data_IF_818951801585
#
_entry.id   IF_818951801585
#
_cell.length_a   1.000
_cell.length_b   1.000
_cell.length_c   1.000
_cell.angle_alpha   90.00
_cell.angle_beta   90.00
_cell.angle_gamma   90.00
#
_symmetry.space_group_name_H-M   'P 1'
#
loop_
_entity.id
_entity.type
_entity.pdbx_description
1 polymer ?
2 polymer ?
3 polymer ?
4 non-polymer ?
5 water ?
#
loop_
_entity_poly.entity_id
_entity_poly.type
_entity_poly.pdbx_seq_one_letter_code
_entity_poly.pdbx_strand_id
2 'polydeoxyribonucleotide' '(DG)(DC)(DC)(DG)(DA)(DA)(DC)(DT)(DC)(DG)' ?
3 'polydeoxyribonucleotide' '(DC)(DG)(DA)(DG)(PST)(DT)(DC)(DG)(DG)(DC)' ?
#
# COMPACT_ATOMS: atom_id res chain seq x y z
N UNK A 4 -7.29 -8.38 -3.92
CA UNK A 4 -8.38 -9.15 -4.49
C UNK A 4 -9.41 -8.25 -5.21
N UNK A 5 -10.46 -8.84 -5.75
CA UNK A 5 -11.39 -8.12 -6.62
C UNK A 5 -12.53 -7.52 -5.82
N UNK A 6 -13.25 -6.60 -6.46
CA UNK A 6 -14.48 -6.03 -5.91
C UNK A 6 -15.46 -7.13 -5.51
N UNK A 7 -15.56 -8.20 -6.31
CA UNK A 7 -16.44 -9.31 -5.95
C UNK A 7 -16.06 -9.89 -4.61
N UNK A 8 -14.78 -10.20 -4.42
CA UNK A 8 -14.33 -10.79 -3.16
C UNK A 8 -14.47 -9.83 -1.99
N UNK A 9 -14.32 -8.51 -2.19
CA UNK A 9 -14.60 -7.58 -1.11
C UNK A 9 -16.08 -7.55 -0.77
N UNK A 10 -16.95 -7.61 -1.78
CA UNK A 10 -18.39 -7.62 -1.52
C UNK A 10 -18.76 -8.81 -0.68
N UNK A 11 -18.21 -9.98 -1.04
CA UNK A 11 -18.44 -11.19 -0.26
C UNK A 11 -17.93 -11.03 1.17
N UNK A 12 -16.71 -10.50 1.35
CA UNK A 12 -16.17 -10.38 2.71
C UNK A 12 -16.93 -9.37 3.54
N UNK A 13 -17.35 -8.25 2.94
CA UNK A 13 -18.14 -7.28 3.70
C UNK A 13 -19.47 -7.85 4.14
N UNK A 14 -20.00 -8.83 3.39
CA UNK A 14 -21.23 -9.51 3.81
C UNK A 14 -21.02 -10.53 4.90
N UNK A 15 -19.78 -10.93 5.21
CA UNK A 15 -19.51 -11.97 6.20
C UNK A 15 -18.27 -11.60 7.00
N UNK A 16 -18.47 -10.71 7.96
CA UNK A 16 -17.39 -10.17 8.77
C UNK A 16 -17.13 -10.98 10.03
N UNK A 17 -17.85 -12.08 10.25
CA UNK A 17 -17.81 -12.81 11.52
C UNK A 17 -17.93 -11.90 12.75
N UNK A 18 -19.01 -11.11 12.84
CA UNK A 18 -19.21 -10.30 14.05
C UNK A 18 -19.57 -11.19 15.22
N UNK A 19 -19.30 -10.70 16.43
CA UNK A 19 -19.82 -11.36 17.61
C UNK A 19 -21.35 -11.39 17.56
N UNK A 20 -21.93 -12.52 17.98
CA UNK A 20 -23.37 -12.69 18.05
C UNK A 20 -23.75 -13.38 19.35
N UNK A 21 -24.97 -13.11 19.80
CA UNK A 21 -25.47 -13.67 21.06
C UNK A 21 -26.98 -13.74 20.98
N UNK A 22 -27.53 -14.96 21.01
CA UNK A 22 -28.97 -15.20 21.06
C UNK A 22 -29.68 -14.49 19.91
N UNK A 23 -29.09 -14.57 18.71
CA UNK A 23 -29.68 -14.02 17.53
C UNK A 23 -29.33 -12.58 17.23
N UNK A 24 -28.68 -11.87 18.15
CA UNK A 24 -28.39 -10.46 17.98
C UNK A 24 -26.92 -10.25 17.64
N UNK A 25 -26.67 -9.44 16.62
CA UNK A 25 -25.34 -9.26 16.07
C UNK A 25 -24.74 -8.00 16.66
N UNK A 26 -23.56 -8.14 17.28
CA UNK A 26 -22.79 -6.99 17.68
C UNK A 26 -22.47 -6.17 16.44
N UNK A 27 -22.83 -4.89 16.37
CA UNK A 27 -22.64 -4.14 15.13
C UNK A 27 -21.29 -3.45 14.98
N UNK A 28 -20.33 -3.71 15.88
CA UNK A 28 -19.08 -2.96 15.91
C UNK A 28 -18.33 -3.00 14.57
N UNK A 29 -18.13 -4.19 13.99
CA UNK A 29 -17.33 -4.27 12.76
C UNK A 29 -18.03 -3.56 11.61
N UNK A 30 -19.36 -3.61 11.59
CA UNK A 30 -20.12 -2.93 10.55
C UNK A 30 -20.03 -1.42 10.75
N UNK A 31 -20.25 -0.96 11.99
CA UNK A 31 -20.19 0.47 12.25
C UNK A 31 -18.81 1.04 11.93
N UNK A 32 -17.74 0.28 12.19
CA UNK A 32 -16.42 0.84 11.89
C UNK A 32 -16.17 0.91 10.40
N UNK A 33 -16.61 -0.08 9.63
CA UNK A 33 -16.39 -0.01 8.19
C UNK A 33 -17.23 1.10 7.59
N UNK A 34 -18.45 1.30 8.13
CA UNK A 34 -19.28 2.39 7.66
C UNK A 34 -18.66 3.74 8.00
N UNK A 35 -18.06 3.83 9.19
CA UNK A 35 -17.42 5.08 9.60
C UNK A 35 -16.23 5.39 8.70
N UNK A 36 -15.46 4.37 8.31
CA UNK A 36 -14.32 4.60 7.43
C UNK A 36 -14.82 5.08 6.07
N UNK A 37 -15.90 4.47 5.58
CA UNK A 37 -16.42 4.91 4.29
C UNK A 37 -16.99 6.31 4.38
N UNK A 38 -17.59 6.66 5.52
CA UNK A 38 -18.04 8.03 5.76
C UNK A 38 -16.87 9.01 5.69
N UNK A 39 -15.75 8.67 6.34
CA UNK A 39 -14.60 9.55 6.37
C UNK A 39 -14.02 9.75 4.98
N UNK A 40 -13.97 8.68 4.19
CA UNK A 40 -13.51 8.79 2.80
C UNK A 40 -14.45 9.71 2.03
N UNK A 41 -15.76 9.49 2.18
CA UNK A 41 -16.74 10.26 1.44
C UNK A 41 -16.63 11.74 1.75
N UNK A 42 -16.43 12.08 3.03
CA UNK A 42 -16.34 13.48 3.42
C UNK A 42 -14.98 14.09 3.14
N UNK A 43 -14.03 13.31 2.62
CA UNK A 43 -12.71 13.84 2.38
C UNK A 43 -11.87 14.01 3.63
N UNK A 44 -12.23 13.33 4.71
CA UNK A 44 -11.44 13.36 5.95
C UNK A 44 -10.36 12.30 5.99
N UNK A 45 -10.40 11.35 5.06
CA UNK A 45 -9.42 10.27 5.02
C UNK A 45 -8.85 10.14 3.63
N UNK A 46 -8.01 11.10 3.26
CA UNK A 46 -7.34 11.14 1.97
C UNK A 46 -6.19 10.16 1.76
N UNK A 47 -5.59 9.70 2.86
CA UNK A 47 -4.50 8.74 2.79
C UNK A 47 -4.93 7.45 3.45
N UNK A 48 -4.30 6.35 3.07
CA UNK A 48 -4.67 5.03 3.59
C UNK A 48 -4.03 4.84 4.97
N UNK A 49 -4.53 5.62 5.92
CA UNK A 49 -3.89 5.74 7.23
C UNK A 49 -4.98 6.10 8.22
N UNK A 50 -5.42 5.13 9.02
CA UNK A 50 -6.62 5.26 9.83
C UNK A 50 -6.17 5.26 11.29
N UNK A 51 -6.02 6.45 11.86
CA UNK A 51 -5.56 6.52 13.23
C UNK A 51 -6.70 6.23 14.20
N UNK A 52 -6.34 5.69 15.36
CA UNK A 52 -7.31 5.45 16.44
C UNK A 52 -7.48 6.75 17.21
N UNK A 53 -8.20 7.69 16.60
CA UNK A 53 -8.25 9.07 17.09
C UNK A 53 -9.69 9.53 17.27
N UNK A 54 -9.83 10.77 17.74
CA UNK A 54 -11.16 11.32 18.00
C UNK A 54 -12.02 11.32 16.75
N UNK A 55 -11.42 11.58 15.59
CA UNK A 55 -12.22 11.63 14.36
C UNK A 55 -12.81 10.28 14.04
N UNK A 56 -12.02 9.21 14.13
CA UNK A 56 -12.55 7.87 13.92
C UNK A 56 -13.58 7.51 15.00
N UNK A 57 -13.30 7.86 16.26
CA UNK A 57 -14.20 7.50 17.34
C UNK A 57 -15.55 8.20 17.19
N UNK A 58 -15.54 9.47 16.80
CA UNK A 58 -16.80 10.17 16.59
C UNK A 58 -17.58 9.58 15.42
N UNK A 59 -16.89 9.27 14.33
CA UNK A 59 -17.56 8.67 13.18
C UNK A 59 -18.10 7.29 13.52
N UNK A 60 -17.31 6.50 14.28
CA UNK A 60 -17.79 5.21 14.76
C UNK A 60 -19.04 5.38 15.64
N UNK A 61 -19.00 6.31 16.58
CA UNK A 61 -20.12 6.48 17.49
C UNK A 61 -21.39 6.87 16.74
N UNK A 62 -21.27 7.75 15.74
CA UNK A 62 -22.44 8.13 14.96
C UNK A 62 -23.08 6.91 14.31
N UNK A 63 -22.28 6.09 13.62
CA UNK A 63 -22.82 4.89 12.98
C UNK A 63 -23.24 3.87 14.02
N UNK A 64 -22.45 3.72 15.08
CA UNK A 64 -22.78 2.72 16.09
C UNK A 64 -24.12 3.02 16.75
N UNK A 65 -24.37 4.30 17.04
CA UNK A 65 -25.63 4.67 17.69
C UNK A 65 -26.83 4.39 16.80
N UNK A 66 -26.65 4.48 15.46
CA UNK A 66 -27.74 4.20 14.53
C UNK A 66 -28.11 2.72 14.55
N UNK A 67 -27.16 1.87 14.90
CA UNK A 67 -27.32 0.43 14.79
C UNK A 67 -27.54 -0.24 16.13
N UNK A 68 -27.09 0.38 17.20
CA UNK A 68 -26.95 -0.31 18.47
C UNK A 68 -28.31 -0.64 19.09
N UNK A 69 -28.32 -1.73 19.85
CA UNK A 69 -29.38 -2.06 20.78
C UNK A 69 -28.94 -1.68 22.19
N UNK A 70 -29.84 -1.85 23.16
CA UNK A 70 -29.48 -1.48 24.53
C UNK A 70 -28.31 -2.31 25.05
N UNK A 71 -28.09 -3.52 24.54
CA UNK A 71 -27.06 -4.41 25.05
C UNK A 71 -25.66 -4.13 24.49
N UNK A 72 -25.56 -3.38 23.39
CA UNK A 72 -24.29 -3.10 22.73
C UNK A 72 -23.55 -1.95 23.39
N UNK A 73 -22.22 -2.09 23.48
CA UNK A 73 -21.37 -1.12 24.17
C UNK A 73 -20.44 -0.44 23.17
N UNK A 74 -20.31 0.88 23.27
CA UNK A 74 -19.50 1.69 22.34
C UNK A 74 -18.02 1.49 22.65
N UNK A 75 -17.43 0.50 21.99
CA UNK A 75 -16.08 0.01 22.25
C UNK A 75 -15.32 -0.04 20.92
N UNK A 76 -14.92 1.12 20.38
CA UNK A 76 -14.28 1.12 19.06
C UNK A 76 -12.97 0.35 18.99
N UNK A 77 -12.28 0.15 20.11
CA UNK A 77 -11.05 -0.64 20.08
C UNK A 77 -11.27 -2.08 19.64
N UNK A 78 -12.49 -2.63 19.82
CA UNK A 78 -12.69 -4.03 19.48
C UNK A 78 -12.65 -4.24 17.98
N UNK A 79 -13.53 -3.63 17.17
CA UNK A 79 -13.40 -3.86 15.71
C UNK A 79 -12.10 -3.32 15.16
N UNK A 80 -11.55 -2.26 15.74
CA UNK A 80 -10.29 -1.72 15.22
C UNK A 80 -9.21 -2.78 15.20
N UNK A 81 -9.20 -3.68 16.19
CA UNK A 81 -8.29 -4.81 16.20
C UNK A 81 -8.86 -6.02 15.45
N UNK A 82 -10.09 -6.41 15.80
CA UNK A 82 -10.65 -7.67 15.31
C UNK A 82 -11.06 -7.66 13.85
N UNK A 83 -11.07 -6.50 13.20
CA UNK A 83 -11.30 -6.51 11.76
C UNK A 83 -10.13 -7.10 10.99
N UNK A 84 -8.97 -7.29 11.62
CA UNK A 84 -7.83 -7.84 10.87
C UNK A 84 -8.06 -9.27 10.42
N UNK A 85 -9.00 -9.99 11.04
CA UNK A 85 -9.31 -11.32 10.51
C UNK A 85 -9.99 -11.25 9.15
N UNK A 86 -10.41 -10.08 8.71
CA UNK A 86 -11.07 -9.99 7.41
C UNK A 86 -10.08 -10.13 6.25
N UNK A 87 -8.79 -9.93 6.48
CA UNK A 87 -7.82 -10.05 5.42
C UNK A 87 -7.53 -8.78 4.65
N UNK A 88 -8.37 -7.75 4.78
CA UNK A 88 -8.13 -6.50 4.09
C UNK A 88 -7.87 -5.33 5.02
N UNK A 89 -7.89 -5.58 6.32
CA UNK A 89 -7.72 -4.57 7.36
C UNK A 89 -6.45 -4.93 8.12
N UNK A 90 -5.46 -4.04 8.09
CA UNK A 90 -4.15 -4.36 8.62
C UNK A 90 -3.73 -3.32 9.64
N UNK A 91 -2.73 -3.70 10.45
CA UNK A 91 -2.17 -2.83 11.47
C UNK A 91 -0.70 -2.54 11.18
N UNK A 92 -0.36 -1.26 11.11
CA UNK A 92 1.02 -0.82 11.15
C UNK A 92 1.47 -0.86 12.61
N UNK A 93 2.31 -1.83 12.96
CA UNK A 93 2.68 -2.05 14.36
C UNK A 93 3.78 -1.07 14.78
N UNK A 94 3.68 -0.56 16.01
CA UNK A 94 4.59 0.45 16.48
C UNK A 94 6.00 -0.10 16.60
N UNK A 95 7.02 0.76 16.56
CA UNK A 95 8.40 0.28 16.68
C UNK A 95 8.61 -0.41 18.02
N UNK A 96 9.21 -1.59 17.98
CA UNK A 96 9.50 -2.33 19.18
C UNK A 96 8.36 -3.17 19.72
N UNK A 97 7.19 -3.13 19.09
CA UNK A 97 6.02 -3.80 19.63
C UNK A 97 5.67 -5.09 18.88
N UNK A 98 6.50 -5.49 17.93
CA UNK A 98 6.15 -6.60 17.04
C UNK A 98 5.83 -7.87 17.82
N UNK A 99 6.63 -8.19 18.83
CA UNK A 99 6.40 -9.42 19.59
C UNK A 99 5.20 -9.30 20.52
N UNK A 100 5.04 -8.15 21.18
CA UNK A 100 3.87 -8.00 22.05
C UNK A 100 2.59 -8.10 21.24
N UNK A 101 2.59 -7.52 20.05
CA UNK A 101 1.42 -7.49 19.19
C UNK A 101 0.86 -8.86 18.88
N UNK A 102 1.73 -9.83 18.74
CA UNK A 102 1.29 -11.18 18.42
C UNK A 102 0.33 -11.80 19.44
N UNK A 103 0.50 -11.48 20.71
CA UNK A 103 -0.33 -12.03 21.77
C UNK A 103 -1.15 -10.93 22.45
N UNK A 104 -1.30 -9.78 21.80
CA UNK A 104 -2.07 -8.69 22.36
C UNK A 104 -3.55 -9.02 22.32
N UNK A 105 -4.28 -8.39 23.23
CA UNK A 105 -5.73 -8.40 23.26
C UNK A 105 -6.20 -6.96 23.12
N UNK A 106 -7.34 -6.76 22.47
CA UNK A 106 -7.90 -5.43 22.30
C UNK A 106 -8.75 -5.09 23.52
N UNK A 107 -8.08 -5.03 24.67
CA UNK A 107 -8.80 -4.87 25.93
C UNK A 107 -9.17 -3.42 26.23
N UNK A 108 -8.65 -2.47 25.47
CA UNK A 108 -8.99 -1.08 25.69
C UNK A 108 -8.16 -0.20 24.79
N UNK A 109 -8.28 1.11 25.00
CA UNK A 109 -7.61 2.05 24.10
C UNK A 109 -6.09 2.02 24.27
N UNK A 110 -5.60 1.88 25.50
CA UNK A 110 -4.16 1.87 25.71
C UNK A 110 -3.50 0.67 25.06
N UNK A 111 -4.19 -0.47 25.01
CA UNK A 111 -3.63 -1.65 24.34
C UNK A 111 -3.53 -1.43 22.85
N UNK A 112 -4.54 -0.80 22.25
CA UNK A 112 -4.44 -0.39 20.84
C UNK A 112 -3.29 0.59 20.64
N UNK A 113 -3.23 1.62 21.48
CA UNK A 113 -2.24 2.68 21.29
C UNK A 113 -0.82 2.21 21.57
N UNK A 114 -0.63 1.25 22.49
CA UNK A 114 0.71 0.70 22.69
C UNK A 114 1.23 0.04 21.43
N UNK A 115 0.37 -0.74 20.76
CA UNK A 115 0.80 -1.68 19.74
C UNK A 115 0.65 -1.14 18.32
N UNK A 116 -0.36 -0.32 18.04
CA UNK A 116 -0.75 -0.03 16.67
C UNK A 116 -0.56 1.44 16.39
N UNK A 117 0.26 1.76 15.39
CA UNK A 117 0.40 3.15 14.99
C UNK A 117 -0.84 3.65 14.28
N UNK A 118 -1.39 2.84 13.38
CA UNK A 118 -2.61 3.15 12.65
C UNK A 118 -3.01 1.89 11.89
N UNK A 119 -4.24 1.91 11.38
CA UNK A 119 -4.74 0.82 10.57
C UNK A 119 -4.70 1.24 9.10
N UNK A 120 -4.66 0.25 8.21
CA UNK A 120 -4.70 0.58 6.80
C UNK A 120 -5.32 -0.56 6.03
N UNK A 121 -5.84 -0.22 4.85
CA UNK A 121 -6.53 -1.19 4.03
C UNK A 121 -5.61 -1.75 2.95
N UNK A 122 -6.03 -2.88 2.39
CA UNK A 122 -5.53 -3.30 1.07
C UNK A 122 -5.52 -2.08 0.16
N UNK A 123 -4.46 -1.90 -0.63
CA UNK A 123 -4.45 -0.72 -1.49
C UNK A 123 -5.58 -0.77 -2.51
N UNK A 124 -5.93 -1.98 -2.96
CA UNK A 124 -7.03 -2.12 -3.92
C UNK A 124 -8.35 -1.68 -3.30
N UNK A 125 -8.62 -2.12 -2.05
CA UNK A 125 -9.84 -1.70 -1.38
C UNK A 125 -9.86 -0.19 -1.17
N UNK A 126 -8.73 0.38 -0.73
CA UNK A 126 -8.73 1.83 -0.48
C UNK A 126 -9.05 2.60 -1.75
N UNK A 127 -8.48 2.19 -2.89
CA UNK A 127 -8.80 2.86 -4.15
C UNK A 127 -10.26 2.65 -4.53
N UNK A 128 -10.76 1.42 -4.38
CA UNK A 128 -12.15 1.15 -4.73
C UNK A 128 -13.11 2.02 -3.92
N UNK A 129 -12.83 2.18 -2.61
CA UNK A 129 -13.72 2.96 -1.74
C UNK A 129 -13.74 4.45 -2.08
N UNK A 130 -12.83 4.93 -2.94
CA UNK A 130 -12.90 6.32 -3.40
C UNK A 130 -14.13 6.53 -4.27
N UNK A 131 -14.71 5.43 -4.69
CA UNK A 131 -15.80 5.40 -5.65
C UNK A 131 -17.17 5.28 -4.99
N UNK A 132 -18.05 6.27 -5.26
CA UNK A 132 -19.38 6.28 -4.66
C UNK A 132 -20.14 5.00 -4.95
N UNK A 133 -20.05 4.49 -6.19
CA UNK A 133 -20.78 3.28 -6.53
C UNK A 133 -20.29 2.10 -5.69
N UNK A 134 -18.99 2.02 -5.47
CA UNK A 134 -18.45 0.93 -4.67
C UNK A 134 -18.91 1.05 -3.22
N UNK A 135 -18.90 2.26 -2.67
CA UNK A 135 -19.34 2.43 -1.28
C UNK A 135 -20.82 2.07 -1.13
N UNK A 136 -21.67 2.50 -2.08
CA UNK A 136 -23.07 2.08 -2.04
C UNK A 136 -23.20 0.57 -2.12
N UNK A 137 -22.40 -0.07 -2.99
CA UNK A 137 -22.44 -1.53 -3.10
C UNK A 137 -22.02 -2.20 -1.80
N UNK A 138 -20.89 -1.76 -1.23
CA UNK A 138 -20.38 -2.41 -0.04
C UNK A 138 -21.20 -2.05 1.19
N UNK A 139 -21.92 -0.93 1.17
CA UNK A 139 -22.83 -0.63 2.25
C UNK A 139 -23.98 -1.62 2.29
N UNK A 140 -24.53 -1.94 1.11
CA UNK A 140 -25.57 -2.96 1.07
C UNK A 140 -25.01 -4.31 1.50
N UNK A 141 -23.77 -4.61 1.12
CA UNK A 141 -23.17 -5.87 1.55
C UNK A 141 -23.05 -5.93 3.07
N UNK A 142 -22.77 -4.80 3.72
CA UNK A 142 -22.56 -4.85 5.17
C UNK A 142 -23.86 -5.22 5.89
N UNK A 143 -25.00 -4.78 5.35
CA UNK A 143 -26.29 -5.07 5.97
C UNK A 143 -26.59 -6.56 5.99
N UNK A 144 -25.94 -7.34 5.13
CA UNK A 144 -26.20 -8.77 5.12
C UNK A 144 -25.61 -9.48 6.33
N UNK A 145 -24.86 -8.78 7.19
CA UNK A 145 -24.42 -9.37 8.44
C UNK A 145 -25.52 -9.46 9.48
N UNK A 146 -26.62 -8.75 9.29
CA UNK A 146 -27.70 -8.66 10.27
C UNK A 146 -28.83 -9.60 9.88
N UNK A 147 -29.39 -10.29 10.87
CA UNK A 147 -30.42 -11.28 10.59
C UNK A 147 -31.73 -10.61 10.18
N UNK A 148 -32.52 -11.35 9.40
CA UNK A 148 -33.84 -10.86 8.99
C UNK A 148 -34.63 -10.40 10.22
N UNK A 149 -34.52 -11.13 11.31
CA UNK A 149 -35.38 -10.88 12.45
C UNK A 149 -35.02 -9.60 13.21
N UNK A 150 -33.82 -9.08 13.04
CA UNK A 150 -33.43 -7.85 13.71
C UNK A 150 -33.42 -6.64 12.79
N UNK A 151 -33.83 -6.80 11.52
CA UNK A 151 -33.71 -5.71 10.55
C UNK A 151 -34.51 -4.48 10.97
N UNK A 152 -35.62 -4.67 11.67
CA UNK A 152 -36.47 -3.55 12.05
C UNK A 152 -35.74 -2.61 13.02
N UNK A 153 -34.89 -3.15 13.89
CA UNK A 153 -34.16 -2.31 14.83
C UNK A 153 -32.72 -2.05 14.42
N UNK A 154 -32.12 -2.91 13.59
CA UNK A 154 -30.68 -2.87 13.29
C UNK A 154 -30.45 -2.98 11.78
N UNK A 155 -30.58 -1.86 11.08
CA UNK A 155 -30.36 -1.84 9.63
C UNK A 155 -29.76 -0.51 9.18
N UNK B 4 14.24 -6.95 -29.16
CA UNK B 4 13.10 -6.86 -28.26
C UNK B 4 12.11 -5.78 -28.71
N UNK B 5 10.82 -6.10 -28.72
CA UNK B 5 9.82 -5.14 -29.18
C UNK B 5 9.45 -4.17 -28.07
N UNK B 6 8.76 -3.09 -28.44
CA UNK B 6 8.26 -2.17 -27.42
C UNK B 6 7.20 -2.86 -26.55
N UNK B 7 6.40 -3.76 -27.16
CA UNK B 7 5.42 -4.51 -26.38
C UNK B 7 6.09 -5.30 -25.25
N UNK B 8 7.19 -5.97 -25.55
CA UNK B 8 7.92 -6.74 -24.54
C UNK B 8 8.45 -5.85 -23.43
N UNK B 9 8.98 -4.67 -23.77
CA UNK B 9 9.40 -3.74 -22.72
C UNK B 9 8.21 -3.26 -21.91
N UNK B 10 7.08 -3.00 -22.57
CA UNK B 10 5.89 -2.59 -21.83
C UNK B 10 5.47 -3.67 -20.84
N UNK B 11 5.45 -4.92 -21.29
CA UNK B 11 5.12 -6.03 -20.41
C UNK B 11 6.04 -6.07 -19.20
N UNK B 12 7.34 -5.86 -19.42
CA UNK B 12 8.28 -5.93 -18.30
C UNK B 12 8.08 -4.76 -17.35
N UNK B 13 7.85 -3.55 -17.88
CA UNK B 13 7.61 -2.42 -16.99
C UNK B 13 6.34 -2.60 -16.18
N UNK B 14 5.37 -3.31 -16.73
CA UNK B 14 4.09 -3.48 -16.06
C UNK B 14 4.12 -4.56 -14.98
N UNK B 15 5.15 -5.41 -14.95
CA UNK B 15 5.30 -6.45 -13.92
C UNK B 15 6.75 -6.49 -13.42
N UNK B 16 7.08 -5.57 -12.52
CA UNK B 16 8.43 -5.43 -12.02
C UNK B 16 8.71 -6.29 -10.80
N UNK B 17 7.76 -7.13 -10.40
CA UNK B 17 7.88 -7.94 -9.20
C UNK B 17 8.34 -7.12 -7.99
N UNK B 18 7.66 -6.02 -7.70
CA UNK B 18 7.99 -5.26 -6.50
C UNK B 18 7.64 -6.05 -5.25
N UNK B 19 8.30 -5.70 -4.14
CA UNK B 19 7.89 -6.25 -2.87
C UNK B 19 6.44 -5.88 -2.59
N UNK B 20 5.67 -6.84 -2.10
CA UNK B 20 4.29 -6.61 -1.67
C UNK B 20 4.12 -7.15 -0.25
N UNK B 21 3.36 -6.43 0.57
CA UNK B 21 3.05 -6.90 1.91
C UNK B 21 1.66 -6.40 2.31
N UNK B 22 0.84 -7.31 2.83
CA UNK B 22 -0.48 -6.96 3.36
C UNK B 22 -1.29 -6.15 2.35
N UNK B 23 -1.35 -6.66 1.12
CA UNK B 23 -2.15 -6.01 0.11
C UNK B 23 -1.66 -4.65 -0.31
N UNK B 24 -0.42 -4.30 0.02
CA UNK B 24 0.18 -3.05 -0.41
C UNK B 24 1.50 -3.30 -1.12
N UNK B 25 1.87 -2.37 -2.01
CA UNK B 25 2.97 -2.55 -2.95
C UNK B 25 4.04 -1.52 -2.62
N UNK B 26 5.28 -1.99 -2.41
CA UNK B 26 6.43 -1.11 -2.25
C UNK B 26 6.70 -0.43 -3.60
N UNK B 27 6.70 0.90 -3.67
CA UNK B 27 6.83 1.58 -4.97
C UNK B 27 8.25 1.80 -5.47
N UNK B 28 9.26 1.31 -4.75
CA UNK B 28 10.66 1.69 -5.01
C UNK B 28 11.07 1.49 -6.46
N UNK B 29 10.79 0.30 -7.02
CA UNK B 29 11.23 0.01 -8.38
C UNK B 29 10.57 0.95 -9.37
N UNK B 30 9.28 1.23 -9.16
CA UNK B 30 8.59 2.14 -10.07
C UNK B 30 9.15 3.55 -9.93
N UNK B 31 9.35 4.00 -8.69
CA UNK B 31 9.85 5.36 -8.49
C UNK B 31 11.23 5.51 -9.08
N UNK B 32 12.03 4.44 -9.04
CA UNK B 32 13.37 4.52 -9.59
C UNK B 32 13.34 4.60 -11.11
N UNK B 33 12.47 3.82 -11.76
CA UNK B 33 12.40 3.92 -13.22
C UNK B 33 11.83 5.27 -13.66
N UNK B 34 10.89 5.84 -12.91
CA UNK B 34 10.38 7.16 -13.28
C UNK B 34 11.46 8.22 -13.08
N UNK B 35 12.27 8.08 -12.03
CA UNK B 35 13.34 9.04 -11.80
C UNK B 35 14.35 9.00 -12.95
N UNK B 36 14.70 7.80 -13.41
CA UNK B 36 15.62 7.70 -14.53
C UNK B 36 15.01 8.33 -15.78
N UNK B 37 13.71 8.12 -16.01
CA UNK B 37 13.07 8.71 -17.19
C UNK B 37 13.00 10.23 -17.07
N UNK B 38 12.90 10.76 -15.84
CA UNK B 38 12.94 12.21 -15.64
C UNK B 38 14.31 12.78 -15.95
N UNK B 39 15.37 12.06 -15.55
CA UNK B 39 16.72 12.53 -15.82
C UNK B 39 17.02 12.52 -17.31
N UNK B 40 16.55 11.50 -18.04
CA UNK B 40 16.69 11.52 -19.50
C UNK B 40 15.89 12.67 -20.09
N UNK B 41 14.63 12.79 -19.70
CA UNK B 41 13.75 13.81 -20.30
C UNK B 41 14.26 15.23 -20.02
N UNK B 42 14.98 15.42 -18.92
CA UNK B 42 15.51 16.72 -18.56
C UNK B 42 16.92 16.97 -19.08
N UNK B 43 17.49 16.04 -19.82
CA UNK B 43 18.84 16.20 -20.32
C UNK B 43 19.93 15.98 -19.29
N UNK B 44 19.58 15.56 -18.08
CA UNK B 44 20.59 15.30 -17.07
C UNK B 44 21.36 14.02 -17.37
N UNK B 45 20.68 13.00 -17.88
CA UNK B 45 21.31 11.76 -18.30
C UNK B 45 21.51 11.82 -19.80
N UNK B 46 22.77 11.92 -20.22
CA UNK B 46 23.12 11.85 -21.63
C UNK B 46 23.79 10.54 -22.01
N UNK B 47 24.40 9.88 -21.05
CA UNK B 47 25.16 8.67 -21.27
C UNK B 47 24.43 7.54 -20.57
N UNK B 48 24.61 6.32 -21.04
CA UNK B 48 23.95 5.17 -20.42
C UNK B 48 24.76 4.72 -19.19
N UNK B 49 24.91 5.66 -18.25
CA UNK B 49 25.66 5.41 -17.01
C UNK B 49 24.87 6.10 -15.90
N UNK B 50 24.20 5.31 -15.06
CA UNK B 50 23.33 5.83 -14.01
C UNK B 50 24.10 5.75 -12.70
N UNK B 51 24.59 6.88 -12.20
CA UNK B 51 25.37 6.92 -10.98
C UNK B 51 24.48 7.05 -9.75
N UNK B 52 24.90 6.40 -8.66
CA UNK B 52 24.16 6.46 -7.40
C UNK B 52 24.58 7.74 -6.68
N UNK B 53 23.95 8.84 -7.10
CA UNK B 53 24.35 10.17 -6.68
C UNK B 53 23.14 10.97 -6.22
N UNK B 54 23.41 12.15 -5.68
CA UNK B 54 22.34 12.95 -5.09
C UNK B 54 21.36 13.45 -6.14
N UNK B 55 21.78 13.64 -7.39
CA UNK B 55 20.78 13.96 -8.40
C UNK B 55 19.83 12.79 -8.61
N UNK B 56 20.38 11.58 -8.70
CA UNK B 56 19.52 10.40 -8.82
C UNK B 56 18.70 10.21 -7.54
N UNK B 57 19.33 10.34 -6.38
CA UNK B 57 18.59 10.15 -5.14
C UNK B 57 17.51 11.20 -5.01
N UNK B 58 17.81 12.42 -5.46
CA UNK B 58 16.84 13.51 -5.41
C UNK B 58 15.64 13.22 -6.32
N UNK B 59 15.92 12.77 -7.55
CA UNK B 59 14.85 12.41 -8.46
C UNK B 59 14.04 11.23 -7.93
N UNK B 60 14.73 10.26 -7.34
CA UNK B 60 14.02 9.14 -6.70
C UNK B 60 13.10 9.64 -5.60
N UNK B 61 13.62 10.49 -4.70
CA UNK B 61 12.79 10.98 -3.61
C UNK B 61 11.56 11.67 -4.13
N UNK B 62 11.71 12.45 -5.21
CA UNK B 62 10.58 13.18 -5.77
C UNK B 62 9.48 12.20 -6.20
N UNK B 63 9.84 11.22 -7.02
CA UNK B 63 8.85 10.26 -7.47
C UNK B 63 8.38 9.36 -6.34
N UNK B 64 9.29 9.02 -5.42
CA UNK B 64 8.94 8.17 -4.29
C UNK B 64 7.90 8.84 -3.39
N UNK B 65 8.08 10.12 -3.09
CA UNK B 65 7.07 10.82 -2.29
C UNK B 65 5.71 10.86 -2.99
N UNK B 66 5.68 10.89 -4.33
CA UNK B 66 4.39 10.89 -5.01
C UNK B 66 3.64 9.57 -4.79
N UNK B 67 4.35 8.47 -4.60
CA UNK B 67 3.75 7.13 -4.60
C UNK B 67 3.68 6.48 -3.24
N UNK B 68 4.51 6.92 -2.30
CA UNK B 68 4.74 6.19 -1.07
C UNK B 68 3.52 6.21 -0.17
N UNK B 69 3.39 5.13 0.61
CA UNK B 69 2.62 5.11 1.84
C UNK B 69 3.46 5.69 2.97
N UNK B 70 2.82 5.97 4.11
CA UNK B 70 3.57 6.50 5.25
C UNK B 70 4.63 5.50 5.71
N UNK B 71 4.33 4.20 5.63
CA UNK B 71 5.29 3.20 6.12
C UNK B 71 6.41 2.91 5.14
N UNK B 72 6.27 3.30 3.87
CA UNK B 72 7.34 3.11 2.89
C UNK B 72 8.56 3.98 3.23
N UNK B 73 9.74 3.37 3.13
CA UNK B 73 10.99 4.03 3.48
C UNK B 73 11.75 4.46 2.23
N UNK B 74 12.26 5.71 2.25
CA UNK B 74 13.07 6.23 1.15
C UNK B 74 14.44 5.56 1.12
N UNK B 75 14.49 4.39 0.45
CA UNK B 75 15.67 3.52 0.40
C UNK B 75 16.03 3.28 -1.06
N UNK B 76 16.68 4.26 -1.72
CA UNK B 76 16.96 4.12 -3.17
C UNK B 76 17.95 3.03 -3.49
N UNK B 77 18.79 2.65 -2.52
CA UNK B 77 19.70 1.54 -2.75
C UNK B 77 18.98 0.25 -3.08
N UNK B 78 17.75 0.08 -2.59
CA UNK B 78 17.04 -1.19 -2.81
C UNK B 78 16.67 -1.39 -4.28
N UNK B 79 15.92 -0.50 -4.92
CA UNK B 79 15.62 -0.76 -6.34
C UNK B 79 16.85 -0.59 -7.20
N UNK B 80 17.81 0.25 -6.80
CA UNK B 80 19.02 0.41 -7.61
C UNK B 80 19.75 -0.93 -7.77
N UNK B 81 19.71 -1.76 -6.73
CA UNK B 81 20.20 -3.12 -6.85
C UNK B 81 19.15 -4.06 -7.43
N UNK B 82 17.97 -4.13 -6.81
CA UNK B 82 17.00 -5.17 -7.18
C UNK B 82 16.34 -5.00 -8.54
N UNK B 83 16.47 -3.85 -9.20
CA UNK B 83 15.93 -3.76 -10.56
C UNK B 83 16.67 -4.67 -11.51
N UNK B 84 17.82 -5.21 -11.11
CA UNK B 84 18.61 -6.07 -12.00
C UNK B 84 17.88 -7.35 -12.38
N UNK B 85 16.86 -7.75 -11.63
CA UNK B 85 16.09 -8.95 -12.00
C UNK B 85 15.18 -8.69 -13.19
N UNK B 86 14.99 -7.43 -13.55
CA UNK B 86 14.10 -7.11 -14.65
C UNK B 86 14.67 -7.55 -15.99
N UNK B 87 15.99 -7.68 -16.10
CA UNK B 87 16.62 -8.09 -17.35
C UNK B 87 17.14 -6.94 -18.21
N UNK B 88 16.64 -5.72 -18.01
CA UNK B 88 17.05 -4.55 -18.77
C UNK B 88 17.87 -3.56 -17.95
N UNK B 89 18.16 -3.89 -16.69
CA UNK B 89 18.86 -3.02 -15.74
C UNK B 89 20.12 -3.74 -15.29
N UNK B 90 21.28 -3.14 -15.53
CA UNK B 90 22.55 -3.81 -15.33
C UNK B 90 23.45 -3.00 -14.40
N UNK B 91 24.46 -3.66 -13.86
CA UNK B 91 25.44 -3.02 -12.99
C UNK B 91 26.85 -3.21 -13.49
N UNK B 92 27.68 -2.17 -13.37
CA UNK B 92 29.08 -2.29 -13.72
C UNK B 92 29.68 -2.45 -12.33
N UNK B 93 30.23 -3.62 -12.05
CA UNK B 93 30.74 -3.93 -10.72
C UNK B 93 32.18 -3.48 -10.60
N UNK B 94 32.50 -2.85 -9.47
CA UNK B 94 33.86 -2.41 -9.21
C UNK B 94 34.78 -3.62 -9.12
N UNK B 95 36.03 -3.52 -9.59
CA UNK B 95 36.91 -4.69 -9.61
C UNK B 95 37.30 -5.14 -8.21
N UNK B 96 37.40 -6.47 -8.06
CA UNK B 96 37.64 -7.06 -6.76
C UNK B 96 36.42 -7.16 -5.88
N UNK B 97 35.34 -6.48 -6.23
CA UNK B 97 34.09 -6.52 -5.50
C UNK B 97 33.08 -7.50 -6.07
N UNK B 98 33.46 -8.25 -7.11
CA UNK B 98 32.50 -9.11 -7.79
C UNK B 98 31.87 -10.13 -6.85
N UNK B 99 32.67 -10.73 -5.98
CA UNK B 99 32.14 -11.88 -5.29
C UNK B 99 31.21 -11.52 -4.13
N UNK B 100 31.43 -10.41 -3.45
CA UNK B 100 30.49 -9.94 -2.44
C UNK B 100 29.36 -9.13 -3.04
N UNK B 101 29.48 -8.73 -4.30
CA UNK B 101 28.51 -7.83 -4.91
C UNK B 101 27.08 -8.35 -4.78
N UNK B 102 26.86 -9.62 -5.15
CA UNK B 102 25.49 -10.12 -5.21
C UNK B 102 24.75 -10.03 -3.88
N UNK B 103 25.42 -10.32 -2.76
CA UNK B 103 24.72 -10.40 -1.49
C UNK B 103 24.95 -9.22 -0.55
N UNK B 104 25.94 -8.38 -0.81
CA UNK B 104 26.29 -7.33 0.15
C UNK B 104 26.11 -5.91 -0.40
N UNK B 105 25.57 -5.74 -1.61
CA UNK B 105 25.50 -4.40 -2.20
C UNK B 105 24.32 -3.58 -1.69
N UNK B 106 23.20 -4.22 -1.35
CA UNK B 106 21.93 -3.52 -1.25
C UNK B 106 21.56 -3.10 0.16
N UNK B 107 22.46 -3.28 1.13
CA UNK B 107 22.12 -2.98 2.52
C UNK B 107 22.12 -1.48 2.84
N UNK B 108 22.69 -0.65 1.97
CA UNK B 108 22.70 0.77 2.19
C UNK B 108 23.56 1.47 1.16
N UNK B 109 23.74 2.77 1.36
CA UNK B 109 24.41 3.58 0.34
C UNK B 109 25.89 3.23 0.24
N UNK B 110 26.58 3.03 1.38
CA UNK B 110 28.01 2.74 1.31
C UNK B 110 28.26 1.38 0.67
N UNK B 111 27.36 0.42 0.85
CA UNK B 111 27.55 -0.88 0.22
C UNK B 111 27.36 -0.80 -1.29
N UNK B 112 26.39 -0.01 -1.75
CA UNK B 112 26.20 0.21 -3.18
C UNK B 112 27.48 0.79 -3.78
N UNK B 113 27.98 1.86 -3.17
CA UNK B 113 29.16 2.53 -3.69
C UNK B 113 30.40 1.64 -3.70
N UNK B 114 30.59 0.83 -2.68
CA UNK B 114 31.77 -0.04 -2.67
C UNK B 114 31.75 -1.05 -3.81
N UNK B 115 30.58 -1.63 -4.07
CA UNK B 115 30.44 -2.63 -5.11
C UNK B 115 30.00 -2.28 -6.53
N UNK B 116 29.36 -1.14 -6.72
CA UNK B 116 28.79 -0.84 -8.04
C UNK B 116 29.32 0.50 -8.52
N UNK B 117 29.98 0.49 -9.68
CA UNK B 117 30.44 1.75 -10.25
C UNK B 117 29.25 2.58 -10.70
N UNK B 118 28.28 1.95 -11.34
CA UNK B 118 27.13 2.61 -11.93
C UNK B 118 26.21 1.53 -12.49
N UNK B 119 24.96 1.89 -12.71
CA UNK B 119 24.01 1.02 -13.39
C UNK B 119 23.77 1.52 -14.81
N UNK B 120 23.33 0.61 -15.66
CA UNK B 120 23.02 0.98 -17.04
C UNK B 120 21.89 0.12 -17.60
N UNK B 121 21.26 0.61 -18.67
CA UNK B 121 20.12 -0.06 -19.28
C UNK B 121 20.56 -0.92 -20.45
N UNK B 122 19.64 -1.79 -20.88
CA UNK B 122 19.73 -2.34 -22.23
C UNK B 122 19.98 -1.20 -23.19
N UNK B 123 20.87 -1.40 -24.15
CA UNK B 123 21.14 -0.31 -25.06
C UNK B 123 19.91 0.07 -25.86
N UNK B 124 19.15 -0.92 -26.32
CA UNK B 124 17.90 -0.64 -27.02
C UNK B 124 16.96 0.17 -26.15
N UNK B 125 16.88 -0.17 -24.86
CA UNK B 125 15.98 0.54 -23.97
C UNK B 125 16.43 1.97 -23.73
N UNK B 126 17.74 2.19 -23.50
CA UNK B 126 18.23 3.55 -23.36
C UNK B 126 17.88 4.38 -24.58
N UNK B 127 18.01 3.79 -25.76
CA UNK B 127 17.70 4.51 -26.99
C UNK B 127 16.20 4.79 -27.10
N UNK B 128 15.37 3.79 -26.82
CA UNK B 128 13.92 3.99 -26.84
C UNK B 128 13.50 5.08 -25.87
N UNK B 129 14.09 5.10 -24.68
CA UNK B 129 13.68 6.09 -23.69
C UNK B 129 14.01 7.52 -24.11
N UNK B 130 14.86 7.69 -25.13
CA UNK B 130 15.08 9.02 -25.68
C UNK B 130 13.80 9.59 -26.30
N UNK B 131 12.83 8.72 -26.61
CA UNK B 131 11.62 9.12 -27.33
C UNK B 131 10.50 9.51 -26.38
N UNK B 132 9.92 10.68 -26.59
CA UNK B 132 8.81 11.16 -25.76
C UNK B 132 7.68 10.14 -25.71
N UNK B 133 7.27 9.60 -26.87
CA UNK B 133 6.12 8.70 -26.89
C UNK B 133 6.41 7.40 -26.15
N UNK B 134 7.63 6.87 -26.28
CA UNK B 134 7.96 5.65 -25.55
C UNK B 134 7.87 5.89 -24.05
N UNK B 135 8.43 7.00 -23.57
CA UNK B 135 8.41 7.31 -22.14
C UNK B 135 6.98 7.39 -21.61
N UNK B 136 6.08 8.03 -22.37
CA UNK B 136 4.68 8.12 -21.95
C UNK B 136 4.06 6.74 -21.82
N UNK B 137 4.24 5.88 -22.84
CA UNK B 137 3.64 4.54 -22.81
C UNK B 137 4.23 3.69 -21.70
N UNK B 138 5.53 3.81 -21.45
CA UNK B 138 6.13 3.01 -20.39
C UNK B 138 5.76 3.59 -19.03
N UNK B 139 5.59 4.90 -18.93
CA UNK B 139 5.12 5.48 -17.67
C UNK B 139 3.77 4.89 -17.29
N UNK B 140 2.85 4.78 -18.26
CA UNK B 140 1.55 4.18 -18.00
C UNK B 140 1.66 2.71 -17.65
N UNK B 141 2.56 1.97 -18.33
CA UNK B 141 2.77 0.58 -17.97
C UNK B 141 3.17 0.45 -16.51
N UNK B 142 4.01 1.35 -16.02
CA UNK B 142 4.49 1.24 -14.65
C UNK B 142 3.35 1.29 -13.64
N UNK B 143 2.31 2.08 -13.92
CA UNK B 143 1.15 2.18 -13.03
C UNK B 143 0.46 0.85 -12.83
N UNK B 144 0.59 -0.08 -13.77
CA UNK B 144 -0.08 -1.37 -13.64
C UNK B 144 0.56 -2.27 -12.60
N UNK B 145 1.64 -1.83 -11.95
CA UNK B 145 2.17 -2.56 -10.80
C UNK B 145 1.31 -2.32 -9.56
N UNK B 146 0.45 -1.32 -9.61
CA UNK B 146 -0.40 -0.88 -8.52
C UNK B 146 -1.86 -1.15 -8.83
N UNK B 147 -2.71 -0.79 -7.86
CA UNK B 147 -4.15 -0.79 -8.06
C UNK B 147 -4.55 0.32 -9.03
N UNK B 148 -5.68 0.11 -9.70
CA UNK B 148 -6.13 0.99 -10.78
C UNK B 148 -6.42 2.40 -10.29
N UNK B 149 -5.98 3.38 -11.08
CA UNK B 149 -6.15 4.80 -10.82
C UNK B 149 -5.84 5.60 -12.09
#
# INVERSE_FOLDING_TARGET
GSHMSLLEYEAKFSELNPNRRHGNTSPHKIAMLLAVMDLIESGSLQENRIYFDRQLKDAFTKRFNELKSEADRDNPHLPYYHLHTSGFWHHQVNPGQRESYKTMSASGASAIDQHIAYAYLDEELFELLQNFTVRKLLTSALDRNFAITETSRKSILGSNNHW
GSHMSLLEYEAKFSELNPNRRHGNTSPHKIAMLLAVMDLIESGSLQENRIYFDRQLKDAFTKRFNELKSEADRDNPHLPYYHLHTSGFWHHQVNPGQRESYKTMSASGASAIDQHIAYAYLDEELFELLQNFTVRKLLTSALDRNFAITETSRKSILGSNNHW
#
